data_IF_134712580212
#
_entry.id   IF_134712580212
#
_cell.length_a   1.000
_cell.length_b   1.000
_cell.length_c   1.000
_cell.angle_alpha   90.00
_cell.angle_beta   90.00
_cell.angle_gamma   90.00
#
_symmetry.space_group_name_H-M   'P 1'
#
loop_
_entity.id
_entity.type
_entity.pdbx_description
1 polymer ?
#
# COMPACT_ATOMS: atom_id res chain seq x y z
N UNK A 1 -29.51 -0.06 41.26
CA UNK A 1 -28.57 -0.05 41.97
C UNK A 1 -27.38 0.75 41.04
N UNK A 2 -26.37 1.16 40.94
CA UNK A 2 -25.38 1.12 39.93
C UNK A 2 -24.64 0.03 39.62
N UNK A 3 -24.60 -0.79 38.42
CA UNK A 3 -24.71 -1.73 38.14
C UNK A 3 -22.82 -1.28 38.17
N UNK A 4 -22.13 -2.01 38.43
CA UNK A 4 -19.96 -1.77 38.39
C UNK A 4 -20.19 -1.72 37.00
N UNK A 5 -19.72 -0.81 35.91
CA UNK A 5 -19.54 -0.92 34.88
C UNK A 5 -18.68 -1.69 34.25
N UNK A 6 -18.00 -2.54 33.55
CA UNK A 6 -17.27 -3.48 33.28
C UNK A 6 -15.90 -2.70 32.60
N UNK A 7 -14.65 -2.99 32.96
CA UNK A 7 -13.65 -2.27 32.52
C UNK A 7 -13.92 -2.38 30.69
N UNK A 8 -12.99 -1.03 29.88
CA UNK A 8 -13.24 -1.38 28.41
C UNK A 8 -11.96 -2.13 27.92
N UNK A 9 -12.30 -3.02 27.46
CA UNK A 9 -11.45 -4.26 27.05
C UNK A 9 -10.17 -3.68 26.55
N UNK A 10 -8.97 -4.51 27.03
CA UNK A 10 -7.47 -3.82 26.31
C UNK A 10 -7.27 -5.44 25.38
N UNK A 11 -7.51 -5.16 24.22
CA UNK A 11 -7.48 -5.98 22.89
C UNK A 11 -6.32 -5.59 22.23
N UNK A 12 -5.11 -6.72 22.03
CA UNK A 12 -3.80 -6.65 21.83
C UNK A 12 -3.77 -6.42 20.52
N UNK A 13 -3.11 -5.16 19.83
CA UNK A 13 -3.29 -4.88 18.45
C UNK A 13 -4.19 -4.11 17.87
N UNK A 14 -5.24 -3.31 18.61
CA UNK A 14 -6.41 -2.87 18.45
C UNK A 14 -6.20 -1.22 18.78
N UNK A 15 -5.42 -0.80 19.47
CA UNK A 15 -4.62 0.61 20.01
C UNK A 15 -5.75 1.55 20.50
N UNK A 16 -6.65 0.30 21.59
CA UNK A 16 -7.27 0.60 22.70
C UNK A 16 -8.55 1.14 22.12
N UNK A 17 -8.93 0.69 20.71
CA UNK A 17 -10.30 0.28 20.38
C UNK A 17 -11.07 -0.69 20.62
N UNK A 18 -12.06 -0.87 20.45
CA UNK A 18 -12.88 -2.28 20.22
C UNK A 18 -14.06 -1.88 19.82
N UNK A 19 -14.93 -3.23 19.31
CA UNK A 19 -15.39 -3.19 18.29
C UNK A 19 -17.01 -3.55 19.26
N UNK A 20 -18.08 -3.17 18.66
CA UNK A 20 -19.26 -2.86 19.70
C UNK A 20 -19.34 -4.69 20.02
N UNK A 21 -19.19 -5.45 19.47
CA UNK A 21 -19.36 -6.46 19.57
C UNK A 21 -18.43 -7.08 20.56
N UNK A 22 -16.76 -6.55 20.19
CA UNK A 22 -16.18 -7.01 21.85
C UNK A 22 -16.62 -6.45 22.71
N UNK A 23 -17.48 -5.18 23.04
CA UNK A 23 -17.60 -4.49 24.43
C UNK A 23 -18.87 -5.47 24.59
N UNK A 24 -19.83 -6.07 24.26
CA UNK A 24 -20.51 -6.98 24.47
C UNK A 24 -20.04 -8.14 25.27
N UNK A 25 -19.28 -8.72 24.23
CA UNK A 25 -18.98 -10.36 24.67
C UNK A 25 -17.31 -9.92 26.24
N UNK A 26 -17.62 -8.71 26.11
CA UNK A 26 -16.47 -7.98 27.48
C UNK A 26 -17.55 -7.80 28.67
N UNK A 27 -19.07 -7.94 28.53
CA UNK A 27 -20.26 -7.85 29.45
C UNK A 27 -20.29 -5.92 29.43
N UNK A 28 -20.74 -5.55 28.82
CA UNK A 28 -21.18 -4.21 28.26
C UNK A 28 -22.69 -4.28 27.96
N UNK A 29 -23.53 -3.99 28.15
CA UNK A 29 -25.12 -3.86 27.77
C UNK A 29 -24.94 -2.57 26.46
N UNK A 30 -26.09 -2.87 25.82
CA UNK A 30 -26.25 -1.46 24.76
C UNK A 30 -26.54 -0.50 25.25
N UNK A 31 -27.24 -0.19 26.36
CA UNK A 31 -27.73 0.77 27.69
C UNK A 31 -26.26 1.54 27.69
N UNK A 32 -25.05 0.75 28.41
CA UNK A 32 -24.05 1.22 29.18
C UNK A 32 -23.57 2.29 27.35
N UNK A 33 -23.08 0.95 26.62
CA UNK A 33 -22.56 1.35 25.68
C UNK A 33 -22.96 3.14 24.80
N UNK A 34 -24.22 2.82 24.86
CA UNK A 34 -25.06 4.38 24.50
C UNK A 34 -24.76 5.35 24.86
N UNK A 35 -24.77 5.09 26.44
CA UNK A 35 -24.58 6.22 27.73
C UNK A 35 -23.01 6.84 26.95
N UNK A 36 -22.13 5.63 27.70
CA UNK A 36 -20.71 5.61 27.24
C UNK A 36 -20.17 6.93 25.96
N UNK A 37 -21.12 6.47 24.84
CA UNK A 37 -20.21 7.19 23.34
C UNK A 37 -21.18 8.50 23.89
N UNK A 38 -22.41 8.72 24.47
CA UNK A 38 -22.51 10.21 24.59
C UNK A 38 -22.10 11.12 25.37
N UNK A 39 -21.14 10.24 26.16
CA UNK A 39 -20.85 11.22 27.57
C UNK A 39 -18.96 11.49 27.19
N UNK A 40 -18.16 9.68 27.42
CA UNK A 40 -16.66 9.72 28.07
C UNK A 40 -16.33 9.08 26.44
N UNK A 41 -16.99 8.44 25.35
CA UNK A 41 -15.91 7.93 24.57
C UNK A 41 -16.72 8.32 23.14
N UNK A 42 -15.64 7.69 21.73
CA UNK A 42 -16.02 8.26 20.87
C UNK A 42 -16.41 7.14 19.67
N UNK A 43 -16.86 7.36 18.61
CA UNK A 43 -16.92 6.46 17.66
C UNK A 43 -15.86 6.54 16.76
N UNK A 44 -15.32 5.87 15.79
CA UNK A 44 -13.96 6.12 15.07
C UNK A 44 -14.61 5.60 13.79
N UNK A 45 -15.30 4.89 13.47
CA UNK A 45 -16.00 4.41 12.44
C UNK A 45 -17.32 3.64 13.06
N UNK A 46 -18.08 3.20 12.09
CA UNK A 46 -19.40 2.77 12.40
C UNK A 46 -18.83 0.99 13.23
N UNK A 47 -20.06 1.00 14.59
CA UNK A 47 -19.26 -0.32 15.78
C UNK A 47 -18.22 -0.53 15.82
N UNK A 48 -17.15 0.75 16.27
CA UNK A 48 -15.55 1.10 16.29
C UNK A 48 -15.88 2.21 17.48
N UNK A 49 -15.17 1.84 18.47
CA UNK A 49 -15.18 2.47 19.33
C UNK A 49 -14.11 3.07 20.21
N UNK A 50 -13.77 4.03 20.85
CA UNK A 50 -12.53 4.56 21.65
C UNK A 50 -13.02 4.94 22.58
N UNK A 51 -12.55 4.82 24.01
CA UNK A 51 -12.85 4.91 25.35
C UNK A 51 -12.79 6.44 25.98
N UNK A 52 -12.18 7.45 24.75
CA UNK A 52 -11.92 8.44 24.71
C UNK A 52 -13.12 9.56 24.27
N UNK A 53 -12.45 10.76 24.50
CA UNK A 53 -12.50 12.05 23.52
C UNK A 53 -11.68 12.59 22.61
N UNK A 54 -10.28 12.43 22.99
CA UNK A 54 -9.05 12.79 22.49
C UNK A 54 -8.84 12.36 21.36
N UNK A 55 -7.85 13.21 20.27
CA UNK A 55 -8.28 13.03 19.14
C UNK A 55 -7.36 11.24 18.98
N UNK A 56 -7.85 10.90 17.78
CA UNK A 56 -6.79 9.74 17.57
C UNK A 56 -6.16 9.91 16.22
N UNK A 57 -4.92 9.17 16.56
CA UNK A 57 -3.41 8.97 15.48
C UNK A 57 -3.58 8.62 14.38
N UNK A 58 -2.70 9.02 13.32
CA UNK A 58 -2.35 7.87 12.10
C UNK A 58 -2.90 6.39 12.02
N UNK A 59 -1.77 5.85 13.20
CA UNK A 59 -1.89 4.36 13.47
C UNK A 59 -3.37 4.08 14.00
N UNK A 60 -3.79 4.87 14.56
CA UNK A 60 -4.96 4.12 15.28
C UNK A 60 -6.08 4.32 14.50
N UNK A 61 -6.04 5.37 13.84
CA UNK A 61 -7.45 5.18 12.93
C UNK A 61 -6.94 4.63 11.58
N UNK A 62 -5.60 3.85 11.16
CA UNK A 62 -6.00 2.43 10.53
C UNK A 62 -6.30 1.42 10.95
N UNK A 63 -5.98 1.04 12.07
CA UNK A 63 -6.53 0.51 13.21
C UNK A 63 -7.56 0.19 13.23
N UNK A 64 -8.77 1.63 13.39
CA UNK A 64 -10.08 1.31 13.52
C UNK A 64 -10.67 0.85 11.98
N UNK A 65 -10.01 1.67 10.62
CA UNK A 65 -10.33 1.03 9.86
C UNK A 65 -10.09 -0.55 9.10
N UNK A 66 -9.18 -0.88 9.61
CA UNK A 66 -9.14 -2.26 10.06
C UNK A 66 -10.44 -3.46 10.75
N UNK A 67 -10.65 -2.65 12.00
CA UNK A 67 -11.81 -3.49 12.28
C UNK A 67 -13.16 -3.31 12.33
N UNK A 68 -13.32 -1.55 11.14
CA UNK A 68 -14.53 -1.29 11.01
C UNK A 68 -14.29 -2.25 9.29
N UNK A 69 -13.99 -2.84 8.67
CA UNK A 69 -13.65 -3.44 7.63
C UNK A 69 -13.61 -4.97 7.81
N UNK A 70 -13.08 -5.55 8.61
CA UNK A 70 -13.21 -6.97 9.31
C UNK A 70 -12.11 -7.43 9.48
N UNK A 71 -12.31 -9.21 10.16
CA UNK A 71 -11.38 -9.54 10.46
C UNK A 71 -10.43 -10.58 8.78
N UNK A 72 -11.28 -10.75 7.80
CA UNK A 72 -10.94 -11.19 6.84
C UNK A 72 -10.79 -10.29 5.18
N UNK A 73 -10.52 -8.77 6.25
CA UNK A 73 -10.40 -7.60 4.83
C UNK A 73 -8.70 -7.30 4.85
N UNK A 74 -8.17 -7.32 3.85
CA UNK A 74 -6.97 -7.02 4.11
C UNK A 74 -6.40 -5.57 3.45
N UNK A 75 -5.92 -4.57 3.62
CA UNK A 75 -5.79 -3.40 3.04
C UNK A 75 -4.84 -3.40 1.72
N UNK A 76 -4.77 -2.74 0.98
CA UNK A 76 -4.49 -2.53 -0.55
C UNK A 76 -4.27 -0.70 -0.74
N UNK A 77 -4.02 -0.83 -2.05
CA UNK A 77 -4.15 0.31 -2.72
C UNK A 77 -2.24 1.37 -1.89
N UNK A 78 -2.88 2.89 -2.10
CA UNK A 78 -1.74 3.28 -1.56
C UNK A 78 -1.62 3.38 -0.34
N UNK A 79 -2.69 3.55 0.50
CA UNK A 79 -2.52 3.02 2.00
C UNK A 79 -1.48 1.98 2.29
N UNK A 80 -2.04 0.71 1.56
CA UNK A 80 -1.01 -0.14 1.94
C UNK A 80 0.56 0.06 0.95
N UNK A 81 0.75 0.13 -0.05
CA UNK A 81 2.01 0.93 -0.24
C UNK A 81 2.65 1.73 0.41
N UNK A 82 2.25 2.56 1.47
CA UNK A 82 2.94 3.66 2.30
C UNK A 82 3.32 2.20 3.61
N UNK A 83 2.27 1.94 4.06
CA UNK A 83 3.12 1.05 5.30
C UNK A 83 4.23 0.01 4.55
N UNK A 84 4.60 -0.24 2.94
CA UNK A 84 5.74 -0.98 2.63
C UNK A 84 6.96 0.27 2.74
N UNK A 85 6.63 1.54 3.59
CA UNK A 85 7.30 2.38 3.44
C UNK A 85 7.29 3.33 2.46
N UNK A 86 6.79 3.47 1.12
CA UNK A 86 7.20 3.62 0.09
C UNK A 86 6.25 4.84 0.15
N UNK A 87 7.20 6.37 -0.31
CA UNK A 87 6.36 8.08 -0.45
C UNK A 87 5.08 6.96 -1.94
N UNK A 88 4.04 7.97 -1.47
CA UNK A 88 2.91 7.96 -1.94
C UNK A 88 1.98 8.98 -2.57
N UNK A 89 1.28 9.64 -3.37
CA UNK A 89 0.46 10.75 -3.61
C UNK A 89 -0.29 9.87 -2.41
N UNK A 90 -1.14 11.22 -1.71
CA UNK A 90 -1.57 11.27 -0.73
C UNK A 90 -3.31 10.79 -0.56
N UNK A 91 -3.38 9.07 -0.15
CA UNK A 91 -4.03 8.27 -0.40
C UNK A 91 -5.65 9.18 0.27
N UNK A 92 -6.92 9.42 -0.45
CA UNK A 92 -8.02 9.65 -0.81
C UNK A 92 -9.05 8.88 0.41
N UNK A 93 -8.92 7.48 0.39
CA UNK A 93 -9.50 6.48 0.72
C UNK A 93 -8.57 5.05 1.10
N UNK A 94 -9.32 4.65 2.63
CA UNK A 94 -8.36 3.20 2.75
C UNK A 94 -9.46 2.28 2.05
N UNK A 95 -8.65 1.57 1.32
CA UNK A 95 -9.16 0.13 0.47
C UNK A 95 -8.97 -1.13 0.91
N UNK A 96 -9.44 -1.96 1.26
CA UNK A 96 -9.89 -2.90 1.64
C UNK A 96 -9.93 -4.55 1.02
N UNK A 97 -9.51 -5.19 0.50
CA UNK A 97 -9.76 -6.11 -0.04
C UNK A 97 -10.78 -7.64 0.66
N UNK A 98 -11.72 -8.14 0.68
CA UNK A 98 -12.48 -9.21 1.10
C UNK A 98 -12.96 -10.30 -0.26
N UNK A 99 -12.62 -11.61 0.44
CA UNK A 99 -13.16 -12.66 -0.40
C UNK A 99 -14.46 -12.70 -0.45
N UNK A 100 -14.82 -12.88 -1.64
CA UNK A 100 -15.98 -13.28 -2.27
C UNK A 100 -17.66 -13.22 -1.54
N UNK A 101 -17.37 -14.09 -0.51
CA UNK A 101 -18.63 -14.87 0.64
C UNK A 101 -18.75 -13.30 1.34
N UNK A 102 -17.81 -12.58 1.21
CA UNK A 102 -17.74 -10.79 2.36
C UNK A 102 -18.94 -10.22 1.61
N UNK A 103 -19.49 -8.94 2.45
CA UNK A 103 -19.79 -7.98 1.83
C UNK A 103 -18.69 -7.18 1.58
N UNK A 104 -19.57 -6.72 0.08
CA UNK A 104 -18.80 -4.82 0.04
C UNK A 104 -19.67 -3.89 0.64
N UNK A 105 -18.16 -2.76 1.29
CA UNK A 105 -19.23 -1.71 1.92
C UNK A 105 -18.09 -0.60 1.59
N UNK A 106 -19.36 0.43 1.97
CA UNK A 106 -18.53 1.87 1.57
C UNK A 106 -19.10 2.85 3.13
N UNK A 107 -18.17 3.34 3.64
CA UNK A 107 -18.41 4.49 4.70
C UNK A 107 -17.40 5.83 4.88
N UNK A 108 -17.58 6.90 4.56
CA UNK A 108 -16.79 8.43 4.67
C UNK A 108 -15.15 7.49 3.68
N UNK A 109 -14.15 7.75 4.25
CA UNK A 109 -12.81 7.21 3.58
C UNK A 109 -12.48 5.77 3.58
N UNK A 110 -13.58 5.02 3.92
CA UNK A 110 -13.00 3.22 3.84
C UNK A 110 -14.01 2.85 2.60
N UNK A 111 -13.37 1.78 2.19
CA UNK A 111 -14.27 1.08 1.22
C UNK A 111 -13.31 -0.35 1.10
N UNK A 112 -14.53 -1.67 1.30
CA UNK A 112 -14.35 -2.91 1.45
C UNK A 112 -14.65 -3.12 -0.04
N UNK A 113 -13.83 -4.10 -0.90
CA UNK A 113 -14.19 -4.30 -2.02
C UNK A 113 -14.08 -5.60 -2.10
N UNK A 114 -15.22 -6.75 -2.81
CA UNK A 114 -14.92 -7.90 -2.99
C UNK A 114 -14.06 -8.07 -3.86
N UNK A 115 -13.21 -9.70 -3.90
CA UNK A 115 -12.25 -10.52 -4.87
C UNK A 115 -12.64 -11.76 -4.62
N UNK A 116 -12.62 -12.41 -6.07
CA UNK A 116 -12.73 -13.92 -5.83
C UNK A 116 -10.92 -14.26 -6.21
N UNK A 117 -10.52 -13.66 -6.34
CA UNK A 117 -8.84 -13.88 -6.16
C UNK A 117 -8.44 -14.01 -4.70
N UNK A 118 -7.87 -14.89 -4.45
CA UNK A 118 -6.96 -15.08 -3.15
C UNK A 118 -6.13 -13.61 -2.76
N UNK A 119 -6.23 -13.26 -1.42
CA UNK A 119 -5.52 -11.85 -0.72
C UNK A 119 -4.58 -12.58 0.02
N UNK A 120 -3.65 -12.94 0.02
CA UNK A 120 -2.45 -13.49 0.85
C UNK A 120 -2.45 -12.38 1.79
N UNK A 121 -1.90 -12.55 3.07
CA UNK A 121 -1.71 -11.38 4.09
C UNK A 121 0.00 -11.26 3.99
N UNK A 122 0.70 -10.64 3.32
CA UNK A 122 1.88 -10.22 3.00
C UNK A 122 2.53 -9.96 4.27
N UNK A 123 1.65 -8.65 5.34
CA UNK A 123 2.27 -8.21 6.38
C UNK A 123 1.36 -7.83 7.44
N UNK A 124 1.17 -7.67 8.58
CA UNK A 124 -0.10 -7.69 9.82
C UNK A 124 0.78 -6.60 10.93
N UNK A 125 0.19 -5.54 10.98
CA UNK A 125 0.66 -4.09 12.02
C UNK A 125 -0.75 -4.22 13.06
N UNK A 126 -0.68 -5.04 14.32
CA UNK A 126 -1.56 -5.48 14.62
C UNK A 126 -2.96 -5.75 14.54
N UNK A 127 -4.00 -5.68 14.42
CA UNK A 127 -5.23 -5.54 12.95
C UNK A 127 -5.46 -5.11 12.09
N UNK A 128 -4.06 -4.93 11.48
CA UNK A 128 -3.92 -4.36 10.37
C UNK A 128 -3.19 -5.26 9.41
N UNK A 129 -4.51 -6.29 8.51
CA UNK A 129 -3.55 -7.45 7.44
C UNK A 129 -3.34 -6.75 6.20
N UNK A 130 -2.41 -6.55 5.44
CA UNK A 130 -1.67 -5.82 4.50
C UNK A 130 -1.30 -6.67 3.37
N UNK A 131 -1.58 -6.26 1.97
CA UNK A 131 -1.33 -7.02 0.91
C UNK A 131 -0.16 -6.86 0.41
N UNK A 132 0.83 -7.74 -0.83
CA UNK A 132 1.81 -7.41 -1.10
C UNK A 132 1.79 -6.10 -1.91
N UNK A 133 2.70 -5.65 -2.14
CA UNK A 133 2.92 -4.53 -2.66
C UNK A 133 2.81 -4.47 -4.41
N UNK A 134 2.88 -5.89 -4.84
CA UNK A 134 2.42 -5.52 -6.51
C UNK A 134 0.87 -5.41 -6.19
N UNK A 135 0.25 -6.13 -5.25
CA UNK A 135 -1.26 -6.46 -5.52
C UNK A 135 -1.86 -4.95 -4.99
N UNK A 136 -1.02 -4.53 -4.34
CA UNK A 136 -1.51 -3.06 -3.63
C UNK A 136 -0.96 -2.02 -4.67
N UNK A 137 -0.16 -1.94 -5.90
CA UNK A 137 -0.18 -1.22 -7.17
C UNK A 137 -1.39 -1.70 -7.90
N UNK A 138 -1.57 -3.03 -8.24
CA UNK A 138 -2.66 -3.28 -9.03
C UNK A 138 -3.85 -2.33 -8.89
N UNK A 139 -3.89 -2.60 -7.38
CA UNK A 139 -5.45 -2.01 -6.83
C UNK A 139 -5.55 -0.47 -6.92
N UNK A 140 -4.14 0.15 -6.76
CA UNK A 140 -4.25 1.38 -6.75
C UNK A 140 -4.81 2.01 -8.13
N UNK A 141 -3.62 1.68 -8.85
CA UNK A 141 -4.05 1.67 -10.70
C UNK A 141 -5.35 1.37 -10.84
N UNK A 142 -5.97 1.02 -10.94
CA UNK A 142 -7.57 0.24 -10.94
C UNK A 142 -8.31 1.35 -10.29
N UNK A 143 -8.56 1.66 -8.66
CA UNK A 143 -9.46 2.38 -8.19
C UNK A 143 -9.21 3.54 -8.04
N UNK A 144 -7.74 4.42 -7.42
CA UNK A 144 -7.31 5.48 -6.92
C UNK A 144 -7.00 6.57 -7.61
N UNK A 145 -7.25 7.24 -8.09
CA UNK A 145 -6.79 8.37 -8.99
C UNK A 145 -5.38 9.03 -8.88
N UNK A 146 -4.89 8.38 -9.22
CA UNK A 146 -3.07 8.17 -9.35
C UNK A 146 -2.81 8.78 -10.85
N UNK A 147 -1.98 9.52 -10.77
CA UNK A 147 -1.07 9.74 -12.28
C UNK A 147 -0.52 8.71 -12.87
N UNK A 148 -0.75 8.76 -13.99
CA UNK A 148 0.44 7.93 -15.12
C UNK A 148 1.69 8.02 -14.34
N UNK A 149 2.62 9.03 -14.42
CA UNK A 149 3.87 9.04 -14.03
C UNK A 149 4.12 8.61 -12.41
N UNK A 150 3.26 8.83 -11.42
CA UNK A 150 3.34 8.36 -10.38
C UNK A 150 3.08 6.90 -10.19
N UNK A 151 2.22 6.11 -10.76
CA UNK A 151 2.10 4.42 -11.12
C UNK A 151 3.55 4.40 -11.55
N UNK A 152 3.72 4.84 -12.54
CA UNK A 152 5.28 4.35 -13.38
C UNK A 152 6.54 4.30 -12.41
N UNK A 153 6.39 5.41 -11.52
CA UNK A 153 7.77 5.76 -10.65
C UNK A 153 7.42 4.64 -8.99
N UNK A 154 6.37 4.36 -8.98
CA UNK A 154 5.74 3.57 -7.82
C UNK A 154 5.93 1.94 -8.09
N UNK A 155 5.60 1.80 -9.13
CA UNK A 155 6.42 0.35 -10.04
C UNK A 155 7.58 0.27 -10.07
N UNK A 156 8.53 0.98 -10.77
CA UNK A 156 10.30 0.57 -10.43
C UNK A 156 10.41 0.42 -8.74
N UNK A 157 9.94 1.91 -8.26
CA UNK A 157 10.08 1.98 -6.50
C UNK A 157 9.85 0.49 -6.07
N UNK A 158 8.53 -0.08 -6.23
CA UNK A 158 8.58 -1.64 -5.67
C UNK A 158 9.59 -2.31 -6.27
N UNK A 159 9.98 -2.59 -7.39
CA UNK A 159 11.02 -3.42 -7.93
C UNK A 159 12.13 -3.53 -7.33
N UNK A 160 12.71 -1.85 -7.41
CA UNK A 160 14.25 -1.55 -7.17
C UNK A 160 14.52 -2.21 -5.30
N UNK A 161 13.37 -1.66 -4.65
CA UNK A 161 13.61 -1.98 -2.96
C UNK A 161 12.84 -3.32 -2.86
N UNK A 162 12.97 -4.52 -4.16
CA UNK A 162 12.35 -5.80 -3.86
C UNK A 162 11.27 -6.13 -2.89
N UNK A 163 10.31 -5.04 -3.43
CA UNK A 163 8.79 -5.33 -2.42
C UNK A 163 8.07 -6.27 -2.96
N UNK A 164 8.09 -6.90 -4.44
CA UNK A 164 8.02 -8.00 -5.25
C UNK A 164 8.99 -8.22 -6.37
N UNK A 165 8.99 -9.08 -7.09
CA UNK A 165 9.46 -9.27 -8.16
C UNK A 165 8.79 -8.91 -9.30
N UNK A 166 9.78 -8.93 -10.47
CA UNK A 166 8.82 -8.60 -11.57
C UNK A 166 8.04 -9.53 -12.25
N UNK A 167 8.29 -10.84 -11.70
CA UNK A 167 7.53 -11.55 -12.35
C UNK A 167 5.93 -11.81 -11.52
N UNK A 168 6.02 -11.25 -10.08
CA UNK A 168 4.67 -11.23 -8.72
C UNK A 168 4.00 -9.86 -9.75
N UNK A 169 4.59 -8.47 -9.98
CA UNK A 169 4.15 -7.78 -10.47
C UNK A 169 3.63 -7.97 -11.24
N UNK A 170 4.17 -8.76 -12.77
CA UNK A 170 3.37 -9.01 -14.21
C UNK A 170 2.28 -9.59 -13.68
N UNK A 171 2.23 -10.58 -13.17
CA UNK A 171 0.95 -11.30 -12.60
C UNK A 171 -0.27 -10.57 -12.21
N UNK A 172 0.43 -9.76 -11.23
CA UNK A 172 -0.73 -8.82 -10.65
C UNK A 172 -1.42 -7.80 -11.99
N UNK A 173 -0.87 -7.24 -12.70
CA UNK A 173 -0.74 -6.32 -13.63
C UNK A 173 -1.92 -7.17 -14.71
N UNK A 174 -1.32 -8.45 -15.09
CA UNK A 174 -2.61 -9.61 -16.16
C UNK A 174 -3.69 -9.77 -15.53
N UNK A 175 -3.99 -9.87 -14.63
CA UNK A 175 -5.22 -9.89 -13.80
C UNK A 175 -6.32 -9.08 -13.99
N UNK A 176 -5.43 -7.48 -14.69
CA UNK A 176 -6.40 -6.04 -14.60
C UNK A 176 -6.62 -5.96 -16.25
N UNK A 177 -7.85 -5.50 -16.74
CA UNK A 177 -7.88 -4.50 -18.16
C UNK A 177 -6.83 -3.56 -18.33
N UNK A 178 -6.12 -3.66 -19.70
CA UNK A 178 -4.30 -3.60 -19.39
C UNK A 178 -4.30 -1.81 -19.88
N UNK A 179 -5.68 -1.26 -19.87
CA UNK A 179 -5.92 0.23 -20.01
C UNK A 179 -6.06 0.72 -18.78
N UNK A 180 -6.38 -0.02 -17.33
CA UNK A 180 -6.08 0.14 -15.96
C UNK A 180 -4.99 0.12 -15.21
N UNK A 181 -4.08 -0.51 -15.94
CA UNK A 181 -2.69 -0.74 -15.20
C UNK A 181 -1.60 -0.57 -16.06
N UNK A 182 -1.71 0.04 -17.01
CA UNK A 182 -1.25 0.21 -18.55
C UNK A 182 0.53 1.24 -17.99
N UNK A 183 0.27 2.40 -17.64
CA UNK A 183 1.44 3.36 -16.59
C UNK A 183 2.07 2.37 -15.62
N UNK A 184 1.44 1.15 -14.71
CA UNK A 184 2.26 0.49 -13.63
C UNK A 184 3.20 -0.35 -14.63
N UNK A 185 2.24 -1.12 -15.75
CA UNK A 185 3.30 -1.75 -16.85
C UNK A 185 4.36 -1.22 -17.84
N UNK A 186 4.41 0.34 -17.93
CA UNK A 186 5.73 1.11 -18.21
C UNK A 186 6.57 1.13 -16.87
N UNK A 187 6.60 1.24 -15.94
CA UNK A 187 7.58 0.94 -14.90
C UNK A 187 8.11 -0.37 -14.84
N UNK A 188 7.33 -1.55 -14.57
CA UNK A 188 8.03 -2.84 -15.32
C UNK A 188 8.87 -3.01 -16.10
N UNK A 189 8.53 -2.94 -17.44
CA UNK A 189 9.01 -2.80 -18.58
C UNK A 189 10.47 -1.88 -18.36
N UNK A 190 10.35 -0.45 -18.03
CA UNK A 190 11.12 0.22 -17.80
C UNK A 190 12.25 -0.13 -16.96
N UNK A 191 11.55 -0.60 -16.23
CA UNK A 191 13.13 -1.67 -14.78
C UNK A 191 13.52 -3.29 -15.56
N UNK A 192 13.05 -3.89 -16.25
CA UNK A 192 13.38 -5.07 -17.45
C UNK A 192 14.69 -4.30 -18.08
N UNK A 193 14.12 -3.37 -18.83
CA UNK A 193 15.09 -2.41 -19.42
C UNK A 193 16.19 -1.99 -19.07
N UNK A 194 16.63 -2.07 -17.85
CA UNK A 194 17.65 -1.61 -16.71
C UNK A 194 17.56 -0.17 -16.58
N UNK A 195 16.06 0.90 -16.80
CA UNK A 195 16.19 2.19 -15.83
C UNK A 195 15.82 1.96 -14.66
N UNK A 196 16.72 2.52 -13.92
CA UNK A 196 16.36 2.50 -11.79
C UNK A 196 16.03 3.24 -11.88
N UNK A 197 15.55 4.74 -12.75
CA UNK A 197 14.93 5.82 -12.15
C UNK A 197 14.16 6.48 -13.65
N UNK A 198 13.03 7.18 -12.74
CA UNK A 198 11.97 8.01 -13.94
C UNK A 198 13.08 9.32 -14.87
N UNK A 199 14.14 9.77 -14.04
CA UNK A 199 15.25 10.27 -14.95
C UNK A 199 15.76 9.82 -15.62
N UNK A 200 16.61 8.41 -15.74
CA UNK A 200 17.13 7.46 -16.30
C UNK A 200 16.34 6.69 -17.71
N UNK A 201 14.78 6.55 -16.95
CA UNK A 201 13.80 5.85 -18.18
C UNK A 201 13.61 6.94 -19.54
N UNK A 202 14.01 8.43 -18.70
CA UNK A 202 13.36 9.74 -19.98
C UNK A 202 14.96 10.21 -20.30
N UNK A 203 16.29 9.89 -19.79
CA UNK A 203 17.16 9.63 -20.69
C UNK A 203 17.33 8.77 -21.39
N UNK A 204 16.65 7.42 -21.44
CA UNK A 204 16.98 6.38 -22.07
C UNK A 204 15.57 6.62 -23.05
N UNK A 205 14.86 7.21 -23.37
CA UNK A 205 13.59 7.33 -24.47
C UNK A 205 14.75 8.58 -25.15
N UNK A 206 14.97 9.75 -24.56
CA UNK A 206 15.50 10.47 -25.30
C UNK A 206 16.76 10.11 -26.30
N UNK A 207 17.58 9.36 -25.31
CA UNK A 207 18.76 8.63 -26.10
C UNK A 207 18.58 7.50 -26.99
N UNK A 208 17.57 6.77 -26.84
CA UNK A 208 17.02 5.75 -27.73
C UNK A 208 16.57 6.56 -29.33
N UNK A 209 16.19 7.45 -29.19
CA UNK A 209 15.41 8.23 -29.82
C UNK A 209 16.20 8.97 -31.04
N UNK A 210 17.43 9.10 -30.41
CA UNK A 210 18.81 9.67 -31.61
C UNK A 210 19.76 8.51 -32.34
N UNK A 211 19.58 7.83 -33.28
CA UNK A 211 20.34 7.24 -34.19
C UNK A 211 22.08 7.51 -34.15
N UNK A 212 22.44 9.26 -34.10
CA UNK A 212 23.31 9.73 -34.35
C UNK A 212 24.60 9.67 -32.71
N UNK A 213 23.33 8.73 -31.66
CA UNK A 213 24.16 8.54 -30.64
C UNK A 213 24.78 7.34 -30.06
N UNK A 214 25.91 6.88 -29.54
CA UNK A 214 26.02 5.36 -29.48
C UNK A 214 25.85 4.52 -28.67
N UNK A 215 25.09 3.31 -28.25
CA UNK A 215 24.57 2.82 -27.17
C UNK A 215 24.86 2.65 -25.73
N UNK A 216 23.70 3.29 -25.34
CA UNK A 216 23.74 3.92 -24.00
C UNK A 216 23.78 2.69 -23.09
N UNK A 217 24.98 2.59 -21.50
CA UNK A 217 24.87 1.23 -20.81
C UNK A 217 24.35 1.74 -19.60
N UNK A 218 23.46 1.26 -19.23
CA UNK A 218 22.81 2.03 -17.69
C UNK A 218 22.76 1.29 -16.80
N UNK A 219 23.58 2.14 -15.70
CA UNK A 219 23.64 1.09 -14.06
C UNK A 219 24.47 -0.03 -14.62
N UNK A 220 25.67 0.37 -15.12
CA UNK A 220 26.74 -0.61 -15.04
C UNK A 220 27.82 -0.50 -13.96
N UNK A 221 28.57 -1.54 -13.29
CA UNK A 221 29.09 -1.22 -12.66
C UNK A 221 30.84 -1.03 -13.63
N UNK A 222 31.96 0.03 -13.32
CA UNK A 222 32.08 0.06 -13.71
C UNK A 222 34.23 0.54 -12.92
N UNK A 223 35.01 -0.68 -13.77
CA UNK A 223 36.15 -1.16 -13.07
C UNK A 223 37.23 -0.57 -13.55
N UNK A 224 38.49 -0.10 -12.62
CA UNK A 224 39.48 0.37 -13.75
C UNK A 224 40.48 -0.78 -14.16
N UNK A 225 40.73 -1.11 -15.12
CA UNK A 225 41.17 -2.36 -15.85
C UNK A 225 42.67 -2.32 -15.81
N UNK A 226 43.00 -1.31 -15.40
CA UNK A 226 44.60 -1.70 -14.39
C UNK A 226 44.97 -2.37 -13.52
N UNK A 227 43.82 -2.09 -12.39
CA UNK A 227 43.70 -2.37 -10.96
C UNK A 227 42.75 -3.39 -10.01
N UNK A 228 41.68 -3.65 -11.14
CA UNK A 228 40.34 -4.04 -11.02
C UNK A 228 39.54 -3.39 -9.73
N UNK A 229 39.94 -2.02 -9.26
CA UNK A 229 39.40 -1.13 -8.60
C UNK A 229 38.07 -1.12 -9.05
N UNK A 230 36.83 -1.25 -8.16
CA UNK A 230 35.49 -0.42 -8.59
C UNK A 230 35.57 0.82 -8.37
N UNK A 231 35.18 1.55 -9.15
CA UNK A 231 35.11 3.32 -9.89
C UNK A 231 33.28 3.72 -9.32
N UNK A 232 32.60 2.83 -9.40
CA UNK A 232 31.18 3.68 -9.72
C UNK A 232 29.70 2.88 -9.89
N UNK A 233 28.60 3.33 -10.22
CA UNK A 233 27.47 2.60 -10.93
C UNK A 233 27.03 3.73 -11.83
N UNK A 234 27.13 4.23 -12.95
CA UNK A 234 26.71 5.60 -13.47
C UNK A 234 25.09 4.94 -13.97
N UNK A 235 24.45 6.45 -13.92
CA UNK A 235 22.71 6.43 -14.57
C UNK A 235 23.13 6.11 -16.06
N UNK A 236 24.21 6.42 -16.47
CA UNK A 236 24.19 6.46 -17.92
C UNK A 236 26.20 6.38 -18.20
N UNK A 237 26.31 5.38 -18.86
CA UNK A 237 27.59 5.48 -19.66
C UNK A 237 27.53 4.79 -21.16
N UNK A 238 28.36 5.51 -22.22
CA UNK A 238 28.50 5.25 -22.97
C UNK A 238 30.17 5.48 -23.95
N UNK A 239 30.67 4.23 -23.86
CA UNK A 239 31.90 3.82 -23.97
C UNK A 239 32.35 4.52 -24.95
N UNK A 240 31.80 4.66 -26.10
CA UNK A 240 32.32 5.14 -27.31
C UNK A 240 32.18 6.43 -27.33
N UNK A 241 31.45 7.34 -26.43
CA UNK A 241 31.99 8.51 -26.44
C UNK A 241 33.35 9.33 -25.93
N UNK A 242 33.89 7.98 -24.75
CA UNK A 242 35.16 8.60 -24.16
C UNK A 242 35.15 9.36 -23.15
N UNK A 243 36.09 9.21 -22.31
CA UNK A 243 36.39 10.76 -21.89
C UNK A 243 38.02 10.55 -22.17
#
# INVERSE_FOLDING_TARGET
MPTDEPAFPTIPGQQGLATHAQLLDAGWTTPQIRHRRSTTWQTAYPQVIAAHRGPLDPPTMLAAAALWAGDRAVLTGLMALREWGLTTPHPRRAYFLAPASARSRRHGDLEVVRTSRPVPVARRHGVVAITGAARSLAEASAREPVSPDDLEALAISILQRRLATPHELDLELWHRPRREVEAARRGLDAFRDGAWSRPEAALRQVWDGRPDLPPLQTNIGLEQVSSGQYLGCPDGYAAALGW
#
